data_IF_610855887808
#
_entry.id   IF_610855887808
#
_cell.length_a   1.000
_cell.length_b   1.000
_cell.length_c   1.000
_cell.angle_alpha   90.00
_cell.angle_beta   90.00
_cell.angle_gamma   90.00
#
_symmetry.space_group_name_H-M   'P 1'
#
loop_
_entity.id
_entity.type
_entity.pdbx_description
1 polymer ?
#
# COMPACT_ATOMS: atom_id res chain seq x y z
N UNK A 1 -13.65 17.35 -16.74
CA UNK A 1 -14.32 16.50 -15.21
C UNK A 1 -14.34 14.86 -15.61
N UNK A 2 -14.03 14.64 -16.63
CA UNK A 2 -14.08 12.94 -17.04
C UNK A 2 -12.96 12.67 -16.82
N UNK A 3 -11.80 13.23 -16.73
CA UNK A 3 -10.18 12.60 -16.37
C UNK A 3 -10.35 11.86 -14.46
N UNK A 4 -11.10 13.23 -14.02
CA UNK A 4 -11.16 12.68 -12.38
C UNK A 4 -12.24 12.02 -12.16
N UNK A 5 -13.21 11.69 -12.87
CA UNK A 5 -13.95 10.39 -12.77
C UNK A 5 -13.20 9.12 -12.65
N UNK A 6 -12.46 9.38 -13.75
CA UNK A 6 -12.00 8.09 -14.49
C UNK A 6 -10.73 7.57 -13.13
N UNK A 7 -10.23 8.38 -12.79
CA UNK A 7 -9.12 8.52 -11.76
C UNK A 7 -9.45 8.25 -10.13
N UNK A 8 -10.77 8.36 -10.04
CA UNK A 8 -11.71 8.08 -8.58
C UNK A 8 -11.84 6.60 -8.78
N UNK A 9 -12.18 6.26 -9.90
CA UNK A 9 -12.54 4.51 -10.34
C UNK A 9 -11.62 3.77 -10.16
N UNK A 10 -10.53 4.06 -11.07
CA UNK A 10 -9.16 3.29 -11.17
C UNK A 10 -8.55 3.52 -9.09
N UNK A 11 -8.80 3.97 -8.77
CA UNK A 11 -8.85 4.36 -6.86
C UNK A 11 -9.23 3.30 -6.53
N UNK A 12 -10.79 3.21 -6.25
CA UNK A 12 -11.65 2.17 -6.25
C UNK A 12 -11.32 1.12 -6.19
N UNK A 13 -11.02 0.40 -7.47
CA UNK A 13 -10.70 -0.98 -7.74
C UNK A 13 -9.63 -1.02 -7.64
N UNK A 14 -8.60 -0.01 -7.24
CA UNK A 14 -6.98 -0.72 -6.56
C UNK A 14 -7.88 -1.11 -5.11
N UNK A 15 -8.40 -0.40 -4.11
CA UNK A 15 -8.62 -0.51 -3.20
C UNK A 15 -9.54 -1.78 -2.90
N UNK A 16 -10.20 -2.13 -3.97
CA UNK A 16 -10.74 -3.31 -3.79
C UNK A 16 -10.23 -4.37 -4.28
N UNK A 17 -9.22 -4.55 -4.82
CA UNK A 17 -8.36 -5.23 -5.63
C UNK A 17 -7.49 -6.10 -4.15
N UNK A 18 -6.79 -4.72 -3.41
CA UNK A 18 -5.98 -4.68 -1.96
C UNK A 18 -7.07 -5.31 -0.72
N UNK A 19 -7.90 -5.13 -0.60
CA UNK A 19 -9.39 -5.81 0.22
C UNK A 19 -9.32 -7.38 0.02
N UNK A 20 -9.80 -7.53 -1.26
CA UNK A 20 -9.71 -9.16 -1.78
C UNK A 20 -8.23 -9.48 -1.25
N UNK A 21 -7.29 -9.08 -1.67
CA UNK A 21 -5.70 -9.30 -1.15
C UNK A 21 -5.67 -9.93 -0.20
N UNK A 22 -5.77 -8.54 1.24
CA UNK A 22 -6.08 -8.78 2.27
C UNK A 22 -7.24 -10.05 3.04
N UNK A 23 -8.30 -10.27 2.41
CA UNK A 23 -8.90 -11.50 2.53
C UNK A 23 -8.43 -12.78 2.44
N UNK A 24 -7.50 -12.93 1.07
CA UNK A 24 -6.80 -14.13 0.76
C UNK A 24 -5.36 -14.21 2.12
N UNK A 25 -4.71 -13.40 2.11
CA UNK A 25 -3.67 -13.18 3.19
C UNK A 25 -4.35 -13.93 4.11
N UNK A 26 -4.94 -13.33 4.72
CA UNK A 26 -6.05 -13.44 5.96
C UNK A 26 -6.19 -15.15 5.77
N UNK A 27 -6.89 -15.65 5.16
CA UNK A 27 -7.68 -17.50 4.76
C UNK A 27 -6.06 -18.22 4.26
N UNK A 28 -5.14 -17.87 4.13
CA UNK A 28 -3.87 -18.89 3.64
C UNK A 28 -3.03 -18.59 5.58
N UNK A 29 -2.66 -17.57 5.96
CA UNK A 29 -2.56 -17.75 7.04
C UNK A 29 -2.66 -18.19 7.99
N UNK A 30 -3.82 -19.48 8.01
CA UNK A 30 -4.02 -20.45 8.85
C UNK A 30 -3.00 -21.54 8.50
N UNK A 31 -2.02 -21.56 7.66
CA UNK A 31 -1.06 -22.93 6.69
C UNK A 31 0.15 -22.30 6.62
N UNK A 32 0.39 -20.78 6.55
CA UNK A 32 1.91 -20.44 6.18
C UNK A 32 1.96 -19.21 6.86
N UNK A 33 3.09 -18.72 7.01
CA UNK A 33 3.96 -17.84 7.97
C UNK A 33 3.57 -16.38 7.33
N UNK A 34 3.47 -15.73 7.97
CA UNK A 34 3.63 -14.32 7.63
C UNK A 34 4.58 -13.76 6.47
N UNK A 35 5.80 -14.23 7.07
CA UNK A 35 7.24 -14.13 6.01
C UNK A 35 7.09 -14.90 4.62
N UNK A 36 6.77 -16.28 4.74
CA UNK A 36 6.63 -16.94 3.38
C UNK A 36 5.38 -16.54 2.48
N UNK A 37 4.51 -15.62 3.12
CA UNK A 37 3.57 -15.16 1.86
C UNK A 37 4.09 -13.71 1.97
N UNK A 38 4.69 -13.23 2.50
CA UNK A 38 5.31 -11.76 1.75
C UNK A 38 6.42 -12.23 1.03
N UNK A 39 7.13 -12.96 0.94
CA UNK A 39 8.21 -14.08 0.06
C UNK A 39 7.54 -14.02 -1.34
N UNK A 40 6.44 -14.95 -1.14
CA UNK A 40 5.68 -15.48 -2.45
C UNK A 40 5.13 -14.38 -3.25
N UNK A 41 4.80 -13.88 -2.20
CA UNK A 41 4.14 -12.41 -3.38
C UNK A 41 5.24 -11.75 -3.80
N UNK A 42 6.18 -11.16 -2.82
CA UNK A 42 7.22 -10.76 -3.62
C UNK A 42 8.09 -11.13 -4.74
N UNK A 43 8.11 -12.66 -4.62
CA UNK A 43 8.62 -13.10 -5.87
C UNK A 43 7.94 -13.43 -7.34
N UNK A 44 6.27 -13.58 -6.80
CA UNK A 44 5.67 -13.51 -7.63
C UNK A 44 5.22 -12.45 -8.29
N UNK A 45 5.29 -11.33 -7.71
CA UNK A 45 5.04 -9.96 -8.00
C UNK A 45 6.42 -9.29 -9.35
N UNK A 46 7.05 -9.86 -8.96
CA UNK A 46 8.18 -9.79 -10.06
C UNK A 46 7.76 -10.12 -11.50
N UNK A 47 6.65 -11.18 -11.58
CA UNK A 47 6.45 -11.47 -12.86
C UNK A 47 5.40 -10.56 -14.01
N UNK A 48 4.61 -9.90 -13.18
CA UNK A 48 3.89 -8.52 -13.84
C UNK A 48 4.70 -7.55 -14.64
N UNK A 49 5.58 -7.59 -13.14
CA UNK A 49 6.40 -6.19 -13.25
C UNK A 49 7.38 -6.42 -14.51
N UNK A 50 7.91 -7.54 -14.75
CA UNK A 50 9.01 -7.64 -16.11
C UNK A 50 8.24 -8.04 -17.08
N UNK A 51 6.93 -8.01 -17.23
CA UNK A 51 5.77 -8.34 -18.76
C UNK A 51 5.57 -6.74 -18.95
N UNK A 52 5.19 -6.61 -18.02
CA UNK A 52 4.84 -4.97 -18.23
C UNK A 52 5.95 -4.44 -18.78
N UNK A 53 7.19 -4.37 -18.36
CA UNK A 53 8.88 -3.35 -18.70
C UNK A 53 8.94 -4.30 -20.44
N UNK A 54 8.56 -5.61 -20.69
CA UNK A 54 8.84 -6.20 -22.08
C UNK A 54 7.29 -6.12 -23.11
N UNK A 55 6.76 -5.57 -22.42
CA UNK A 55 5.52 -4.70 -23.27
C UNK A 55 5.89 -3.46 -23.93
N UNK A 56 6.44 -2.51 -22.69
CA UNK A 56 6.65 -1.17 -22.89
C UNK A 56 7.85 -1.24 -23.64
N UNK A 57 8.33 -2.11 -24.17
CA UNK A 57 10.10 -1.65 -24.59
C UNK A 57 11.13 -1.25 -23.82
N UNK A 58 10.84 -1.37 -22.42
CA UNK A 58 11.73 -0.60 -22.10
C UNK A 58 13.01 -1.56 -20.91
N UNK A 59 12.64 -2.76 -21.13
CA UNK A 59 13.72 -3.78 -21.36
C UNK A 59 14.79 -3.61 -21.61
N UNK A 60 15.78 -3.13 -21.50
CA UNK A 60 16.75 -3.53 -21.77
C UNK A 60 17.71 -3.97 -21.56
N UNK A 61 18.64 -4.86 -21.74
CA UNK A 61 19.99 -5.80 -21.35
C UNK A 61 21.10 -4.82 -20.76
N UNK A 62 20.82 -3.63 -21.25
CA UNK A 62 22.36 -3.00 -20.76
C UNK A 62 22.43 -2.36 -19.47
N UNK A 63 22.65 -3.29 -18.10
CA UNK A 63 22.77 -2.82 -16.75
C UNK A 63 23.11 -1.59 -16.74
N UNK A 64 23.49 -0.54 -17.26
CA UNK A 64 23.86 0.85 -17.38
C UNK A 64 22.52 1.83 -17.44
N UNK A 65 21.58 1.39 -18.27
CA UNK A 65 20.28 1.60 -17.96
C UNK A 65 19.38 1.08 -17.04
N UNK A 66 19.55 0.80 -15.71
CA UNK A 66 18.92 0.33 -14.48
C UNK A 66 19.79 0.82 -13.43
N UNK A 67 21.26 2.09 -13.78
CA UNK A 67 21.92 2.59 -12.71
C UNK A 67 21.00 3.06 -11.62
N UNK A 68 20.81 3.02 -10.79
CA UNK A 68 19.54 3.81 -10.06
C UNK A 68 20.55 4.95 -9.37
N UNK A 69 20.61 6.27 -9.86
CA UNK A 69 21.15 7.46 -9.55
C UNK A 69 20.68 7.87 -7.99
N UNK A 70 20.10 7.65 -6.95
CA UNK A 70 20.00 7.29 -5.94
C UNK A 70 19.92 6.41 -4.99
N UNK A 71 20.81 5.18 -5.22
CA UNK A 71 20.55 3.80 -4.63
C UNK A 71 20.39 3.83 -3.11
N UNK A 72 20.45 4.61 -2.37
CA UNK A 72 20.29 4.93 -0.79
C UNK A 72 19.18 5.26 -0.94
N UNK A 73 18.33 6.21 -1.24
CA UNK A 73 16.90 6.69 -0.80
C UNK A 73 16.06 4.94 -1.41
N UNK A 74 16.74 4.80 -2.72
CA UNK A 74 15.73 3.28 -2.98
C UNK A 74 15.91 2.18 -2.63
N UNK A 75 16.98 1.94 -1.79
CA UNK A 75 17.47 0.85 -0.38
C UNK A 75 16.29 1.26 1.05
N UNK A 76 16.64 2.54 1.29
CA UNK A 76 16.03 2.72 2.42
C UNK A 76 14.27 2.53 2.14
N UNK A 77 13.62 3.34 1.20
CA UNK A 77 12.44 3.01 0.82
C UNK A 77 11.97 1.18 0.25
N UNK A 78 12.95 0.54 0.20
CA UNK A 78 12.57 -0.87 -0.10
C UNK A 78 12.85 -1.51 1.30
N UNK A 79 13.48 -1.24 2.30
CA UNK A 79 13.29 -1.60 3.19
C UNK A 79 12.21 -1.32 4.51
N UNK A 80 11.93 0.12 4.32
CA UNK A 80 10.62 0.47 5.01
C UNK A 80 9.42 -0.18 4.55
N UNK A 81 9.34 -0.28 3.37
CA UNK A 81 8.20 -0.82 2.68
C UNK A 81 8.06 -2.28 2.75
N UNK A 82 8.95 -3.44 3.06
CA UNK A 82 8.91 -4.55 3.25
C UNK A 82 9.59 -4.35 5.03
N UNK A 83 9.09 -4.22 5.93
CA UNK A 83 9.28 -4.28 7.45
C UNK A 83 7.70 -3.73 7.59
N UNK A 84 6.85 -2.57 6.51
CA UNK A 84 5.91 -2.10 7.31
C UNK A 84 4.88 -3.80 6.45
N UNK A 85 5.27 -4.51 5.57
CA UNK A 85 4.36 -5.03 4.76
C UNK A 85 4.57 -6.74 5.98
N UNK A 86 5.64 -7.09 6.11
CA UNK A 86 5.79 -8.09 7.20
C UNK A 86 4.69 -7.96 8.52
N UNK A 87 4.90 -6.30 8.86
CA UNK A 87 3.91 -6.21 10.50
C UNK A 87 2.56 -6.07 9.72
N UNK A 88 2.12 -5.80 8.63
CA UNK A 88 0.92 -6.12 8.21
C UNK A 88 0.54 -7.40 7.82
N UNK A 89 1.23 -8.01 7.38
CA UNK A 89 0.44 -9.32 7.15
C UNK A 89 0.89 -10.14 8.43
N UNK A 90 1.33 -9.52 9.33
CA UNK A 90 1.72 -10.61 11.44
C UNK A 90 0.26 -10.02 11.27
N UNK A 91 -0.10 -8.77 11.36
CA UNK A 91 -1.00 -8.32 12.05
C UNK A 91 -2.63 -8.76 11.31
N UNK A 92 -2.33 -9.68 10.11
CA UNK A 92 -3.63 -10.19 9.10
C UNK A 92 -3.38 -11.35 9.64
N UNK A 93 -2.88 -12.11 10.24
CA UNK A 93 -2.39 -13.31 10.61
C UNK A 93 -3.32 -13.22 12.54
N UNK A 94 -3.06 -12.05 12.97
CA UNK A 94 -3.13 -12.27 14.25
C UNK A 94 -4.35 -11.86 14.89
N UNK A 95 -5.17 -10.66 14.20
CA UNK A 95 -6.02 -9.97 14.27
C UNK A 95 -7.35 -9.59 13.37
N UNK A 96 -8.54 -9.89 13.85
CA UNK A 96 -9.43 -9.95 13.20
C UNK A 96 -9.66 -9.35 11.95
N UNK A 97 -9.73 -9.43 10.91
CA UNK A 97 -10.03 -8.32 9.56
C UNK A 97 -10.33 -7.10 9.93
N UNK A 98 -11.34 -6.91 10.49
CA UNK A 98 -12.21 -5.69 10.31
C UNK A 98 -11.00 -4.60 11.69
N UNK A 99 -10.63 -5.17 12.92
CA UNK A 99 -9.57 -4.45 13.40
C UNK A 99 -8.49 -3.93 12.78
N UNK A 100 -7.57 -4.91 11.91
CA UNK A 100 -6.53 -4.49 10.58
C UNK A 100 -6.90 -3.41 10.14
N UNK A 101 -8.66 -3.56 9.17
CA UNK A 101 -8.80 -2.29 8.56
C UNK A 101 -9.19 -0.98 9.08
N UNK A 102 -9.68 -1.02 10.33
CA UNK A 102 -9.91 -0.07 11.39
C UNK A 102 -8.57 0.77 11.22
N UNK A 103 -7.58 -0.06 11.86
CA UNK A 103 -5.82 0.57 11.83
C UNK A 103 -5.56 0.85 10.77
N UNK A 104 -6.21 0.76 9.72
CA UNK A 104 -5.48 1.10 8.17
C UNK A 104 -5.99 2.74 8.22
N UNK A 105 -7.23 3.01 8.55
CA UNK A 105 -7.74 4.30 8.50
C UNK A 105 -7.18 5.12 8.87
N UNK A 106 -6.27 4.86 10.28
CA UNK A 106 -4.96 5.83 11.00
C UNK A 106 -4.39 6.51 10.11
N UNK A 107 -3.57 5.75 8.80
CA UNK A 107 -3.29 6.17 7.41
C UNK A 107 -3.44 7.40 7.87
N UNK A 108 -4.63 7.66 6.90
CA UNK A 108 -5.02 8.80 6.51
C UNK A 108 -4.88 10.39 7.34
N UNK A 109 -4.76 9.78 8.72
CA UNK A 109 -4.67 11.11 9.99
C UNK A 109 -2.77 11.30 9.51
N UNK A 110 -2.20 10.11 9.60
CA UNK A 110 -1.11 10.08 9.50
C UNK A 110 -0.10 11.21 8.36
N UNK A 111 -0.76 10.21 6.96
CA UNK A 111 -0.58 11.24 5.78
C UNK A 111 -0.93 12.88 6.03
N UNK A 112 -2.23 12.89 6.66
CA UNK A 112 -2.09 14.31 6.37
C UNK A 112 -1.48 15.59 7.71
N UNK A 113 -0.76 14.29 8.84
CA UNK A 113 0.11 15.05 9.71
C UNK A 113 1.24 15.27 8.91
N UNK A 114 1.51 14.36 8.59
CA UNK A 114 2.83 14.74 7.24
C UNK A 114 2.60 15.50 6.77
N UNK A 115 1.85 15.93 5.99
CA UNK A 115 1.86 16.60 4.76
C UNK A 115 1.78 18.37 5.27
N UNK A 116 1.41 18.20 6.42
CA UNK A 116 1.18 19.93 6.75
C UNK A 116 2.36 20.06 8.13
N UNK A 117 3.06 18.80 8.27
CA UNK A 117 4.54 19.16 9.23
C UNK A 117 5.81 19.43 8.11
N UNK A 118 5.84 18.39 7.35
CA UNK A 118 7.26 18.42 6.43
C UNK A 118 6.49 19.42 4.95
N UNK A 119 5.85 19.77 4.49
CA UNK A 119 5.47 20.10 3.40
C UNK A 119 5.06 21.21 3.43
N UNK A 120 4.29 21.71 4.87
CA UNK A 120 3.48 23.23 4.57
C UNK A 120 2.18 23.08 4.17
N UNK A 121 1.68 22.14 3.88
CA UNK A 121 0.26 21.82 3.12
C UNK A 121 -0.76 22.67 3.79
N UNK A 122 -1.28 23.82 3.58
CA UNK A 122 -2.52 24.32 4.37
C UNK A 122 -3.69 23.25 4.21
N UNK A 123 -3.93 22.43 4.80
CA UNK A 123 -5.32 21.19 4.76
C UNK A 123 -6.45 22.30 5.63
N UNK A 124 -7.34 22.03 4.35
CA UNK A 124 -8.17 22.80 4.42
C UNK A 124 -9.67 21.77 5.42
N UNK A 125 -10.22 22.88 5.95
CA UNK A 125 -11.14 22.00 7.32
C UNK A 125 -12.11 20.32 6.83
N UNK A 126 -12.74 20.52 5.53
CA UNK A 126 -13.38 19.77 4.59
C UNK A 126 -12.20 18.38 4.30
N UNK A 127 -11.26 18.49 4.60
CA UNK A 127 -10.45 17.62 4.70
C UNK A 127 -10.28 16.76 6.26
N UNK A 128 -10.09 17.61 7.04
CA UNK A 128 -10.03 17.16 8.56
C UNK A 128 -11.59 16.70 8.63
N UNK A 129 -12.69 17.26 8.25
CA UNK A 129 -13.90 16.64 8.39
C UNK A 129 -13.90 15.34 7.96
N UNK A 130 -13.54 15.22 6.75
CA UNK A 130 -13.33 13.45 6.30
C UNK A 130 -12.56 12.87 6.94
N UNK A 131 -10.96 13.53 7.48
CA UNK A 131 -10.36 12.29 8.00
C UNK A 131 -11.18 11.71 9.06
N UNK A 132 -11.74 12.76 9.72
CA UNK A 132 -12.50 12.76 11.49
C UNK A 132 -13.87 11.95 11.22
N UNK A 133 -14.66 11.92 10.35
CA UNK A 133 -15.65 11.02 10.22
C UNK A 133 -15.59 9.26 9.31
N UNK A 134 -14.08 9.56 8.69
CA UNK A 134 -13.54 8.17 8.93
C UNK A 134 -13.23 7.71 9.41
N UNK A 135 -12.34 8.37 10.32
CA UNK A 135 -11.59 7.80 11.35
C UNK A 135 -12.61 6.81 12.96
N UNK A 136 -13.80 7.93 12.77
CA UNK A 136 -14.67 7.34 13.66
C UNK A 136 -15.40 6.76 13.51
N UNK A 137 -16.06 6.50 12.06
CA UNK A 137 -16.51 5.17 11.28
C UNK A 137 -15.83 4.24 11.82
N UNK A 138 -14.18 4.00 11.62
CA UNK A 138 -13.32 3.00 11.78
C UNK A 138 -13.26 2.30 13.38
N UNK A 139 -13.48 3.57 14.42
CA UNK A 139 -13.78 2.89 15.29
C UNK A 139 -15.09 2.67 16.17
N UNK A 140 -16.15 2.72 15.34
CA UNK A 140 -17.31 2.12 15.80
C UNK A 140 -17.19 0.52 15.27
N UNK A 141 -16.25 0.07 14.37
CA UNK A 141 -16.25 -1.38 13.98
C UNK A 141 -15.84 -2.47 14.97
N UNK A 142 -14.83 -1.42 15.71
CA UNK A 142 -13.75 -2.28 16.43
C UNK A 142 -14.97 -2.19 17.96
#
# INVERSE_FOLDING_TARGET
MTSNIRAILVCLLAYVCFDLMAVHVRFLSARYSPQELSVYRNVIGVLPTVVLLAYTRELSFNLSAYKIRQWKLAFGRGFFVALAQLLFYTALANLELATVSALGQTIAVFVVLIAMIFYGEKVGVWRWGAVAVGFTGALLIV
#
